data_IF_167268060642
#
_entry.id   IF_167268060642
#
_cell.length_a   1.000
_cell.length_b   1.000
_cell.length_c   1.000
_cell.angle_alpha   90.00
_cell.angle_beta   90.00
_cell.angle_gamma   90.00
#
_symmetry.space_group_name_H-M   'P 1'
#
loop_
_entity.id
_entity.type
_entity.pdbx_description
1 polymer ?
#
# COMPACT_ATOMS: atom_id res chain seq x y z
N UNK A 1 28.86 5.98 15.64
CA UNK A 1 27.40 6.13 14.97
C UNK A 1 27.75 7.03 13.48
N UNK A 2 27.47 6.14 12.33
CA UNK A 2 27.45 6.34 11.08
C UNK A 2 25.96 6.00 10.31
N UNK A 3 25.06 5.71 11.14
CA UNK A 3 24.09 4.96 10.60
C UNK A 3 22.65 6.22 10.63
N UNK A 4 22.53 7.69 10.53
CA UNK A 4 21.49 8.47 10.79
C UNK A 4 22.15 9.07 9.03
N UNK A 5 22.84 9.08 8.30
CA UNK A 5 23.12 10.03 7.44
C UNK A 5 22.37 9.59 5.92
N UNK A 6 22.69 8.21 5.86
CA UNK A 6 21.92 7.01 4.96
C UNK A 6 20.82 6.86 4.75
N UNK A 7 19.83 6.51 6.02
CA UNK A 7 18.35 6.50 6.15
C UNK A 7 18.18 8.30 5.58
N UNK A 8 18.56 9.47 6.24
CA UNK A 8 18.25 10.53 5.74
C UNK A 8 18.07 10.75 3.86
N UNK A 9 19.47 10.35 3.66
CA UNK A 9 19.47 10.60 2.28
C UNK A 9 18.74 9.42 1.19
N UNK A 10 18.06 8.27 1.68
CA UNK A 10 17.01 7.41 1.33
C UNK A 10 15.85 7.59 1.41
N UNK A 11 15.46 8.60 2.57
CA UNK A 11 13.89 9.40 2.66
C UNK A 11 13.43 10.36 1.59
N UNK A 12 15.00 11.51 1.13
CA UNK A 12 14.53 11.86 0.43
C UNK A 12 15.00 11.99 -0.80
N UNK A 13 15.51 11.21 -1.56
CA UNK A 13 15.79 10.56 -2.87
C UNK A 13 13.96 9.81 -2.82
N UNK A 14 13.29 9.06 -1.72
CA UNK A 14 12.00 8.77 -2.18
C UNK A 14 10.87 9.62 -2.20
N UNK A 15 10.89 10.82 -1.88
CA UNK A 15 10.52 12.14 -1.70
C UNK A 15 10.79 12.95 -3.26
N UNK A 16 11.67 12.49 -3.89
CA UNK A 16 12.19 13.28 -4.65
C UNK A 16 11.74 12.60 -5.94
N UNK A 17 11.46 11.13 -5.83
CA UNK A 17 10.96 10.50 -7.16
C UNK A 17 9.78 10.18 -6.99
N UNK A 18 8.47 10.73 -5.64
CA UNK A 18 7.31 11.04 -5.83
C UNK A 18 6.60 12.05 -6.69
N UNK A 19 7.37 13.12 -6.99
CA UNK A 19 7.03 14.76 -7.45
C UNK A 19 6.63 15.80 -6.28
N UNK A 20 7.14 15.14 -5.11
CA UNK A 20 6.88 15.81 -3.70
C UNK A 20 7.56 16.73 -3.64
N UNK A 21 8.45 17.29 -4.17
CA UNK A 21 10.11 17.72 -4.42
C UNK A 21 10.04 19.19 -4.26
N UNK A 22 8.84 20.25 -5.20
CA UNK A 22 8.77 21.27 -5.05
C UNK A 22 8.66 22.45 -4.13
N UNK A 23 8.26 21.33 -3.14
CA UNK A 23 7.78 22.41 -1.67
C UNK A 23 8.70 22.10 -0.25
N UNK A 24 9.95 20.94 -0.43
CA UNK A 24 10.69 20.43 0.59
C UNK A 24 11.74 21.12 1.04
N UNK A 25 11.84 22.21 2.57
CA UNK A 25 13.14 22.46 2.12
C UNK A 25 13.88 22.11 3.45
N UNK A 26 14.77 21.50 3.67
CA UNK A 26 15.62 20.81 4.81
C UNK A 26 16.28 22.13 5.56
N UNK A 27 15.99 22.50 6.74
CA UNK A 27 16.36 23.13 7.87
C UNK A 27 17.93 22.60 8.82
N UNK A 28 18.72 23.03 8.33
CA UNK A 28 20.30 22.20 8.69
C UNK A 28 20.53 22.53 10.02
N UNK A 29 19.93 23.64 10.86
CA UNK A 29 20.39 24.09 11.92
C UNK A 29 19.17 23.07 12.91
N UNK A 30 18.11 23.01 12.12
CA UNK A 30 16.91 22.34 13.46
C UNK A 30 16.86 20.58 13.08
N UNK A 31 17.25 20.01 12.46
CA UNK A 31 16.96 19.25 11.81
C UNK A 31 15.93 18.43 11.57
N UNK A 32 14.76 19.42 10.84
CA UNK A 32 13.54 19.27 10.64
C UNK A 32 13.43 19.45 9.38
N UNK A 33 12.34 18.48 8.88
CA UNK A 33 11.88 18.24 7.47
C UNK A 33 10.53 19.34 7.47
N UNK A 34 10.80 20.94 6.55
CA UNK A 34 9.34 21.62 6.85
C UNK A 34 9.04 22.18 5.24
N UNK A 35 7.49 21.25 5.18
CA UNK A 35 7.24 21.60 3.94
C UNK A 35 6.68 23.32 3.51
N UNK A 36 7.20 23.68 2.56
CA UNK A 36 6.58 25.29 2.49
C UNK A 36 5.14 25.03 2.35
N UNK A 37 4.42 25.72 2.81
CA UNK A 37 3.40 26.42 2.18
C UNK A 37 3.35 27.57 0.68
N UNK A 38 3.07 27.17 -0.48
CA UNK A 38 2.56 28.40 -1.51
C UNK A 38 1.67 29.87 -1.04
N UNK A 39 2.48 30.62 -0.86
CA UNK A 39 1.77 31.89 -0.46
C UNK A 39 1.28 32.29 -2.02
N UNK A 40 0.13 32.45 -2.17
CA UNK A 40 -0.59 32.82 -3.06
C UNK A 40 -1.06 34.53 -2.68
N UNK A 41 -0.22 35.88 -3.62
CA UNK A 41 -0.72 36.83 -2.88
C UNK A 41 -1.95 37.90 -3.82
N UNK A 42 -2.76 37.88 -3.41
CA UNK A 42 -3.87 38.70 -4.28
C UNK A 42 -3.98 39.81 -4.05
N UNK A 43 -4.24 40.70 -5.00
CA UNK A 43 -4.54 42.02 -4.38
C UNK A 43 -6.58 42.08 -4.98
N UNK A 44 -6.99 42.18 -4.02
CA UNK A 44 -8.38 42.64 -3.79
C UNK A 44 -8.81 44.18 -3.79
N UNK A 45 -9.00 44.88 -4.71
CA UNK A 45 -9.92 46.34 -4.68
C UNK A 45 -10.72 46.58 -3.50
N UNK A 46 -10.75 47.25 -2.71
CA UNK A 46 -11.82 47.90 -2.26
C UNK A 46 -12.77 48.86 -2.82
N UNK A 47 -13.83 49.26 -2.53
CA UNK A 47 -15.19 49.97 -3.06
C UNK A 47 -14.56 51.08 -2.97
N UNK A 48 -13.05 52.29 -2.67
CA UNK A 48 -12.88 53.18 -2.77
C UNK A 48 -11.57 53.28 -3.62
N UNK A 49 -10.82 51.98 -3.93
CA UNK A 49 -10.03 52.23 -5.11
C UNK A 49 -8.63 51.81 -3.86
N UNK A 50 -8.47 51.94 -2.88
CA UNK A 50 -7.07 51.57 -2.17
C UNK A 50 -7.08 49.98 -1.69
N UNK A 51 -6.03 49.42 -1.94
CA UNK A 51 -5.67 47.79 -2.04
C UNK A 51 -5.50 47.40 -0.83
N UNK A 52 -6.17 46.48 0.07
CA UNK A 52 -6.09 46.18 0.86
C UNK A 52 -5.06 44.80 1.05
N UNK A 53 -3.94 44.58 1.14
CA UNK A 53 -3.10 43.23 1.73
C UNK A 53 -4.32 42.58 2.53
N UNK A 54 -4.95 41.41 2.05
CA UNK A 54 -5.08 40.94 2.77
C UNK A 54 -4.41 39.40 2.78
N UNK A 55 -3.96 39.14 3.79
CA UNK A 55 -3.26 37.36 4.12
C UNK A 55 -4.69 36.96 4.68
N UNK A 56 -5.01 36.29 3.41
CA UNK A 56 -6.18 35.02 3.17
C UNK A 56 -5.03 33.91 3.16
N UNK A 57 -4.94 33.01 4.61
CA UNK A 57 -4.56 31.46 4.66
C UNK A 57 -5.31 30.63 3.79
N UNK A 58 -5.08 30.15 2.84
CA UNK A 58 -6.04 29.16 2.22
C UNK A 58 -5.16 27.82 2.46
N UNK A 59 -6.41 27.34 3.79
CA UNK A 59 -6.39 26.11 4.40
C UNK A 59 -6.40 25.52 2.53
N UNK A 60 -5.99 25.28 1.84
CA UNK A 60 -5.75 24.17 1.28
C UNK A 60 -5.59 22.95 1.52
N UNK A 61 -6.02 22.39 2.76
CA UNK A 61 -6.25 21.70 3.39
C UNK A 61 -7.52 20.80 3.19
N UNK A 62 -7.90 21.16 1.93
CA UNK A 62 -8.54 19.67 1.51
C UNK A 62 -8.40 18.49 2.91
N UNK A 63 -8.47 18.75 3.85
CA UNK A 63 -8.11 17.04 4.41
C UNK A 63 -9.70 17.01 3.95
N UNK A 64 -10.13 16.18 2.47
CA UNK A 64 -10.46 15.12 2.50
C UNK A 64 -10.86 14.00 3.24
N UNK A 65 -11.23 13.24 4.30
CA UNK A 65 -11.35 12.39 4.47
C UNK A 65 -11.50 11.54 3.29
N UNK A 66 -10.26 10.84 2.83
CA UNK A 66 -10.61 10.00 1.41
C UNK A 66 -11.73 8.86 1.88
N UNK A 67 -13.12 9.03 1.87
CA UNK A 67 -14.14 8.26 1.97
C UNK A 67 -13.67 7.01 2.26
N UNK A 68 -13.61 5.96 2.66
CA UNK A 68 -12.54 5.05 2.98
C UNK A 68 -13.54 3.89 1.66
N UNK A 69 -13.07 3.14 1.02
CA UNK A 69 -13.39 1.96 0.05
C UNK A 69 -12.78 0.42 0.46
N UNK A 70 -13.99 -0.12 0.30
CA UNK A 70 -13.86 -1.24 0.29
C UNK A 70 -13.78 -2.56 -0.67
N UNK A 71 -12.72 -3.35 -0.61
CA UNK A 71 -12.43 -4.34 -1.93
C UNK A 71 -12.73 -5.78 -1.21
N UNK A 72 -13.37 -6.58 -2.05
CA UNK A 72 -13.46 -8.18 -1.57
C UNK A 72 -12.58 -8.69 -2.35
N UNK A 73 -11.60 -9.41 -1.69
CA UNK A 73 -10.40 -10.14 -2.62
C UNK A 73 -10.91 -11.81 -2.42
N UNK A 74 -10.66 -12.15 -3.47
CA UNK A 74 -10.92 -13.72 -3.52
C UNK A 74 -9.68 -14.23 -4.40
N UNK A 75 -9.06 -15.38 -3.44
CA UNK A 75 -7.60 -15.99 -3.81
C UNK A 75 -8.29 -17.27 -4.49
N UNK A 76 -7.51 -17.57 -5.57
CA UNK A 76 -7.69 -18.26 -6.18
C UNK A 76 -6.51 -19.80 -6.70
N UNK A 77 -5.35 -19.45 -7.07
CA UNK A 77 -4.25 -20.21 -7.34
C UNK A 77 -3.00 -19.53 -6.78
N UNK A 78 -2.07 -20.72 -6.83
CA UNK A 78 -0.51 -20.54 -6.53
C UNK A 78 -0.05 -21.22 -7.15
N UNK A 79 1.57 -20.77 -7.45
CA UNK A 79 2.21 -21.51 -8.25
C UNK A 79 3.89 -21.47 -7.59
N UNK A 80 4.50 -22.76 -7.41
CA UNK A 80 5.32 -22.89 -6.88
C UNK A 80 7.26 -23.19 -7.14
N UNK A 81 7.71 -21.64 -7.60
CA UNK A 81 8.84 -21.99 -8.94
C UNK A 81 9.67 -23.00 -8.25
N UNK A 82 9.92 -23.06 -7.14
CA UNK A 82 11.58 -23.57 -6.46
C UNK A 82 10.50 -25.16 -5.74
N UNK A 83 9.71 -25.71 -5.90
CA UNK A 83 8.90 -26.72 -6.07
C UNK A 83 10.48 -27.71 -6.27
N UNK A 84 11.05 -28.89 -5.05
CA UNK A 84 11.53 -30.03 -5.47
C UNK A 84 10.29 -31.14 -6.09
N UNK A 85 10.82 -31.50 -7.07
CA UNK A 85 9.74 -32.60 -7.90
C UNK A 85 8.55 -33.88 -6.76
N UNK A 86 9.01 -33.84 -5.94
CA UNK A 86 8.46 -34.84 -5.06
C UNK A 86 7.37 -34.02 -4.05
N UNK A 87 7.26 -32.52 -3.97
CA UNK A 87 6.52 -32.47 -2.98
C UNK A 87 5.00 -32.31 -3.95
N UNK A 88 4.15 -32.32 -3.37
CA UNK A 88 2.73 -32.22 -3.99
C UNK A 88 2.08 -31.24 -3.13
N UNK A 89 2.65 -29.77 -3.64
CA UNK A 89 1.55 -28.41 -2.99
C UNK A 89 0.31 -28.44 -3.81
N UNK A 90 -0.87 -28.02 -3.18
CA UNK A 90 -2.19 -27.17 -3.67
C UNK A 90 -1.73 -26.38 -4.30
N UNK A 91 -1.87 -26.56 -5.81
CA UNK A 91 -1.83 -25.03 -6.64
C UNK A 91 -2.95 -24.25 -6.65
N UNK A 92 -4.07 -25.03 -6.14
CA UNK A 92 -5.77 -24.46 -5.76
C UNK A 92 -5.84 -23.75 -4.63
N UNK A 93 -5.54 -22.59 -3.77
CA UNK A 93 -5.56 -22.20 -2.80
C UNK A 93 -6.85 -21.51 -2.63
N UNK A 94 -8.18 -21.56 -2.64
CA UNK A 94 -9.14 -20.98 -2.30
C UNK A 94 -9.40 -19.63 -1.17
N UNK A 95 -9.91 -18.67 -1.53
CA UNK A 95 -10.21 -17.72 0.31
C UNK A 95 -10.51 -16.69 -0.50
N UNK A 96 -10.83 -16.32 0.75
CA UNK A 96 -11.75 -14.54 0.68
C UNK A 96 -11.10 -13.74 1.38
N UNK A 97 -10.97 -12.85 1.01
CA UNK A 97 -11.03 -11.32 2.24
C UNK A 97 -11.50 -10.05 1.94
N UNK A 98 -11.12 -9.18 3.02
CA UNK A 98 -11.57 -7.76 2.42
C UNK A 98 -10.25 -6.42 2.71
N UNK A 99 -10.39 -5.93 1.73
CA UNK A 99 -9.54 -4.80 1.89
C UNK A 99 -9.97 -3.56 1.89
N UNK A 100 -9.94 -2.53 3.15
CA UNK A 100 -10.08 -1.23 3.53
C UNK A 100 -8.88 -0.66 3.23
N UNK A 101 -9.43 0.83 1.96
CA UNK A 101 -8.14 1.52 1.98
C UNK A 101 -8.98 3.19 2.68
N UNK A 102 -7.89 3.65 3.16
CA UNK A 102 -7.86 4.99 3.52
C UNK A 102 -6.56 5.54 3.56
N UNK A 103 -6.44 6.92 3.63
CA UNK A 103 -5.25 7.90 3.81
C UNK A 103 -3.89 6.90 2.82
N UNK A 104 -3.93 6.45 1.39
CA UNK A 104 -3.17 5.95 1.00
C UNK A 104 -2.60 4.89 1.38
N UNK A 105 -3.58 3.92 2.55
CA UNK A 105 -2.95 2.68 3.32
C UNK A 105 -4.29 2.10 2.95
N UNK A 106 -3.69 0.28 2.89
CA UNK A 106 -5.22 0.14 3.13
C UNK A 106 -4.89 -1.29 4.66
N UNK A 107 -6.12 -1.91 5.14
CA UNK A 107 -6.22 -3.11 5.97
C UNK A 107 -6.83 -3.59 5.35
N UNK A 108 -6.23 -5.31 5.48
CA UNK A 108 -6.31 -6.63 5.18
C UNK A 108 -6.99 -7.84 5.60
N UNK A 109 -7.76 -8.17 5.88
CA UNK A 109 -7.63 -9.68 6.40
C UNK A 109 -8.83 -10.01 5.75
N UNK A 110 -8.47 -12.05 5.75
CA UNK A 110 -9.38 -12.90 5.12
C UNK A 110 -8.59 -14.43 5.72
N UNK A 111 -9.46 -15.26 4.89
CA UNK A 111 -8.74 -16.90 4.88
C UNK A 111 -8.68 -17.29 3.35
N UNK A 112 -7.93 -18.79 3.48
CA UNK A 112 -7.43 -19.90 2.24
C UNK A 112 -7.19 -20.85 2.86
N UNK A 113 -7.02 -21.28 1.53
CA UNK A 113 -6.99 -22.74 1.90
C UNK A 113 -4.95 -22.68 1.27
N UNK A 114 -4.09 -23.10 2.25
CA UNK A 114 -2.44 -23.10 1.78
C UNK A 114 -2.30 -24.18 1.09
N UNK A 115 -1.02 -24.10 0.61
CA UNK A 115 -0.27 -25.26 -0.62
C UNK A 115 0.05 -26.80 0.32
N UNK A 116 -0.40 -26.79 1.83
CA UNK A 116 -0.23 -28.23 1.96
C UNK A 116 -1.88 -28.28 3.06
N UNK A 117 -2.75 -28.00 2.66
CA UNK A 117 -4.41 -28.16 2.68
C UNK A 117 -4.64 -27.71 3.93
N UNK A 118 -4.30 -26.31 4.33
CA UNK A 118 -4.77 -26.27 5.97
C UNK A 118 -5.43 -24.75 5.61
N UNK A 119 -6.07 -24.58 6.43
CA UNK A 119 -7.52 -23.67 6.69
C UNK A 119 -5.84 -22.63 7.21
N UNK A 120 -5.95 -21.59 6.42
CA UNK A 120 -5.19 -20.37 6.83
C UNK A 120 -6.00 -19.22 6.86
N UNK A 121 -5.39 -18.20 7.90
CA UNK A 121 -6.28 -17.32 8.30
C UNK A 121 -4.64 -15.72 7.75
N UNK A 122 -4.98 -14.51 7.67
CA UNK A 122 -4.10 -13.33 7.03
C UNK A 122 -4.98 -12.24 8.23
N UNK A 123 -3.86 -11.09 8.42
CA UNK A 123 -4.43 -9.31 8.29
C UNK A 123 -3.13 -8.50 8.53
N UNK A 124 -3.41 -7.99 7.69
CA UNK A 124 -1.97 -6.74 7.83
C UNK A 124 -2.49 -5.76 7.24
N UNK A 125 -1.66 -4.89 6.90
CA UNK A 125 -1.53 -3.67 6.43
C UNK A 125 -0.87 -3.50 5.34
N UNK A 126 -0.81 -2.57 4.00
CA UNK A 126 -0.94 -2.51 2.89
C UNK A 126 -0.55 -1.32 2.09
N UNK A 127 0.34 -0.74 1.49
CA UNK A 127 0.25 0.13 0.49
C UNK A 127 0.48 0.10 -0.93
N UNK A 128 -0.04 0.73 -1.73
CA UNK A 128 -0.15 0.73 -3.66
C UNK A 128 -0.10 1.67 -3.83
N UNK A 129 0.61 1.92 -5.05
CA UNK A 129 0.61 3.26 -6.04
C UNK A 129 0.14 2.50 -7.29
N UNK A 130 -1.06 2.73 -8.50
CA UNK A 130 -0.76 3.17 -10.02
C UNK A 130 0.66 3.59 -10.20
N UNK A 131 0.94 3.28 -11.24
CA UNK A 131 2.47 3.49 -11.89
C UNK A 131 2.21 3.61 -13.38
N UNK A 132 2.49 5.09 -14.06
CA UNK A 132 2.60 5.55 -15.08
C UNK A 132 1.03 5.39 -15.33
N UNK A 133 0.52 4.26 -15.66
CA UNK A 133 -1.09 3.94 -16.78
C UNK A 133 -1.98 3.68 -15.44
N UNK A 134 -3.23 4.35 -15.87
CA UNK A 134 -4.57 3.89 -14.91
C UNK A 134 -4.67 2.14 -14.43
N UNK A 135 -4.13 1.80 -15.32
CA UNK A 135 -4.18 -0.49 -15.51
C UNK A 135 -3.32 -0.87 -14.58
N UNK A 136 -2.42 -0.06 -14.35
CA UNK A 136 -1.18 -0.97 -13.64
C UNK A 136 -1.02 -0.32 -12.16
N UNK A 137 -0.62 -1.23 -11.65
CA UNK A 137 -0.03 -0.47 -9.74
C UNK A 137 0.52 -1.90 -9.26
N UNK A 138 1.67 -1.22 -8.12
CA UNK A 138 2.87 -2.06 -7.18
C UNK A 138 2.26 -1.82 -5.96
N UNK A 139 2.28 -2.82 -5.85
CA UNK A 139 2.07 -2.64 -3.89
C UNK A 139 2.45 -3.56 -2.82
N UNK A 140 2.65 -3.26 -1.95
CA UNK A 140 3.34 -4.68 -0.61
C UNK A 140 1.97 -4.54 0.31
N UNK A 141 2.00 -5.97 0.79
CA UNK A 141 1.20 -5.92 2.16
C UNK A 141 2.43 -6.68 3.25
N UNK A 142 1.94 -5.94 4.39
CA UNK A 142 2.92 -6.26 5.39
C UNK A 142 1.49 -6.72 6.51
N UNK A 143 1.96 -7.98 6.96
CA UNK A 143 1.29 -8.70 8.25
C UNK A 143 1.29 -9.98 8.86
N UNK A 144 0.58 -10.55 9.56
CA UNK A 144 0.77 -12.07 9.77
C UNK A 144 0.03 -12.32 8.82
N UNK A 145 0.24 -14.21 9.29
CA UNK A 145 -0.23 -15.45 8.02
C UNK A 145 0.02 -16.47 9.13
N UNK A 146 -1.83 -17.08 9.17
CA UNK A 146 -1.28 -19.00 10.19
C UNK A 146 -0.99 -20.17 9.33
N UNK A 147 -1.41 -20.79 9.88
CA UNK A 147 -1.84 -22.55 9.17
C UNK A 147 -0.08 -23.27 8.81
N UNK A 148 0.59 -22.29 9.19
CA UNK A 148 1.83 -23.05 8.58
C UNK A 148 2.40 -24.02 9.95
N UNK A 149 3.63 -25.06 9.89
CA UNK A 149 3.53 -25.38 10.84
C UNK A 149 2.64 -26.30 12.20
N UNK A 150 1.28 -26.89 11.68
CA UNK A 150 0.60 -27.49 11.90
C UNK A 150 -0.47 -27.14 12.88
N UNK A 151 -0.20 -25.75 12.98
CA UNK A 151 -1.45 -24.73 14.26
C UNK A 151 -1.28 -23.37 13.43
N UNK A 152 -2.68 -22.38 14.31
CA UNK A 152 -2.89 -21.03 14.44
C UNK A 152 -1.48 -20.42 14.68
N UNK A 153 -0.08 -20.51 14.67
CA UNK A 153 0.81 -20.26 14.84
C UNK A 153 1.01 -18.57 13.95
N UNK A 154 1.16 -17.76 14.17
CA UNK A 154 0.77 -16.49 13.57
C UNK A 154 2.47 -16.29 12.91
N UNK A 155 2.91 -16.04 11.76
CA UNK A 155 3.97 -16.06 11.31
C UNK A 155 3.85 -14.35 9.82
N UNK A 156 4.81 -13.42 10.85
CA UNK A 156 5.36 -12.53 9.85
C UNK A 156 5.41 -12.79 8.32
N UNK A 157 4.45 -11.76 7.42
CA UNK A 157 5.02 -11.52 5.86
C UNK A 157 5.08 -10.16 5.37
N UNK A 158 5.99 -10.29 4.53
CA UNK A 158 5.83 -9.33 3.28
C UNK A 158 5.67 -10.14 2.01
N UNK A 159 4.58 -9.47 1.25
CA UNK A 159 4.08 -9.91 0.13
C UNK A 159 3.90 -8.52 -0.70
N UNK A 160 4.63 -8.49 -1.59
CA UNK A 160 4.76 -7.84 -2.87
C UNK A 160 4.11 -8.25 -3.74
N UNK A 161 3.28 -7.38 -4.54
CA UNK A 161 2.38 -7.35 -5.82
C UNK A 161 2.49 -6.73 -6.49
N UNK A 162 2.23 -7.19 -7.40
CA UNK A 162 1.55 -5.83 -9.14
C UNK A 162 0.13 -6.50 -9.07
N UNK A 163 -0.68 -5.44 -9.45
CA UNK A 163 -1.91 -4.95 -9.86
C UNK A 163 -2.61 -4.28 -11.49
N UNK A 164 -3.14 -5.40 -12.01
CA UNK A 164 -3.70 -5.00 -13.20
C UNK A 164 -5.07 -4.38 -13.34
N UNK A 165 -5.86 -3.58 -12.92
CA UNK A 165 -6.90 -2.89 -12.79
C UNK A 165 -7.82 -3.16 -14.22
N UNK A 166 -9.17 -3.52 -13.92
CA UNK A 166 -10.19 -3.06 -15.02
C UNK A 166 -11.32 -2.56 -14.56
N UNK A 167 -11.79 -1.44 -14.45
CA UNK A 167 -13.05 -0.37 -13.75
C UNK A 167 -12.77 -1.20 -12.24
N UNK A 168 -14.19 -1.84 -11.78
CA UNK A 168 -14.38 -2.21 -10.66
C UNK A 168 -13.83 -3.25 -10.16
N UNK A 169 -12.98 -3.82 -10.97
CA UNK A 169 -12.24 -5.46 -11.02
C UNK A 169 -10.59 -5.50 -11.07
N UNK A 170 -9.80 -5.93 -10.05
CA UNK A 170 -8.46 -5.82 -10.30
C UNK A 170 -7.85 -7.13 -10.14
N UNK A 171 -7.05 -7.84 -10.74
CA UNK A 171 -5.88 -9.25 -10.58
C UNK A 171 -4.95 -8.66 -9.85
N UNK A 172 -4.95 -9.26 -8.77
CA UNK A 172 -3.26 -9.21 -8.24
C UNK A 172 -2.39 -10.37 -7.86
N UNK A 173 -1.34 -10.23 -8.62
CA UNK A 173 -0.01 -11.14 -8.68
C UNK A 173 0.64 -11.27 -7.30
N UNK A 174 0.96 -11.71 -6.90
CA UNK A 174 1.80 -11.61 -5.17
C UNK A 174 2.45 -12.64 -5.27
N UNK A 175 3.78 -11.97 -4.65
CA UNK A 175 4.76 -13.05 -4.26
C UNK A 175 5.07 -13.11 -3.05
N UNK A 176 5.22 -14.09 -2.10
CA UNK A 176 5.07 -14.85 -0.98
C UNK A 176 6.48 -15.67 -1.01
N UNK A 177 7.00 -14.78 -0.12
CA UNK A 177 8.56 -15.32 -0.19
C UNK A 177 8.42 -16.48 1.15
N UNK A 178 9.23 -17.42 0.98
CA UNK A 178 9.26 -18.67 1.85
C UNK A 178 9.09 -18.01 3.20
N UNK A 179 8.20 -18.53 3.92
CA UNK A 179 7.66 -18.51 5.42
C UNK A 179 7.98 -19.38 6.56
N UNK A 180 9.17 -19.52 6.89
CA UNK A 180 9.70 -20.93 7.51
C UNK A 180 10.52 -21.62 6.67
N UNK A 181 10.78 -23.25 7.06
CA UNK A 181 11.39 -24.44 7.26
C UNK A 181 10.31 -25.13 6.26
N UNK A 182 8.81 -25.12 6.09
CA UNK A 182 7.76 -25.87 5.77
C UNK A 182 7.65 -25.64 4.44
N UNK A 183 7.57 -24.30 3.76
CA UNK A 183 7.05 -23.45 2.82
C UNK A 183 8.04 -23.16 1.68
N UNK A 184 7.71 -23.19 0.65
CA UNK A 184 8.59 -22.32 -0.19
C UNK A 184 8.11 -21.20 -0.73
N UNK A 185 8.54 -21.04 -1.52
CA UNK A 185 8.42 -19.00 -2.20
C UNK A 185 7.21 -19.58 -2.82
N UNK A 186 5.89 -18.80 -3.46
CA UNK A 186 5.10 -18.80 -4.24
C UNK A 186 4.78 -17.63 -4.66
N UNK A 187 3.96 -17.91 -6.16
CA UNK A 187 3.56 -16.88 -6.58
C UNK A 187 1.69 -16.86 -6.56
N UNK A 188 1.37 -16.26 -6.00
CA UNK A 188 -0.25 -16.24 -5.80
C UNK A 188 -1.36 -15.29 -6.73
N UNK A 189 -2.02 -15.59 -6.93
CA UNK A 189 -3.45 -15.16 -8.10
C UNK A 189 -4.30 -15.26 -7.16
N UNK A 190 -4.72 -13.51 -7.06
CA UNK A 190 -5.99 -12.88 -6.62
C UNK A 190 -7.02 -12.32 -7.01
N UNK A 191 -8.16 -12.22 -7.35
CA UNK A 191 -9.03 -11.27 -8.28
C UNK A 191 -10.05 -10.27 -6.43
N UNK A 192 -9.75 -9.06 -7.15
CA UNK A 192 -9.93 -7.95 -6.43
C UNK A 192 -11.41 -7.65 -6.90
N UNK A 193 -12.28 -7.05 -6.02
CA UNK A 193 -13.68 -6.29 -6.99
C UNK A 193 -14.13 -5.05 -5.94
N UNK A 194 -13.84 -4.10 -6.19
CA UNK A 194 -14.51 -2.70 -5.33
C UNK A 194 -15.89 -2.52 -5.23
N UNK A 195 -16.05 -2.40 -3.87
CA UNK A 195 -17.40 -2.70 -3.75
C UNK A 195 -17.96 -1.64 -3.24
N UNK A 196 -17.36 -0.37 -3.10
CA UNK A 196 -17.70 1.03 -2.94
C UNK A 196 -17.37 1.56 -1.54
N UNK A 197 -17.21 3.25 -1.41
CA UNK A 197 -17.08 3.73 -0.10
C UNK A 197 -18.22 3.57 1.02
N UNK A 198 -17.56 3.94 1.92
CA UNK A 198 -18.36 3.09 3.62
C UNK A 198 -18.17 4.85 3.93
N UNK A 199 -19.64 5.37 4.61
CA UNK A 199 -19.59 6.53 5.02
C UNK A 199 -19.87 6.77 6.76
#
# INVERSE_FOLDING_TARGET
MKYSSLIKFSILTALLNLGLASNVIADDATNEIKIAKSEEVYSVPDDYGKSKQGKFYSENSESILEDGRLFLQVNIASYHPSEDKDDDFNEFNPGAGFEYHMDGYYYAAGFFENSIDKFSTYWGVGHERTIGTDWFGLGILGGVVTGYDGGFSPRLAAVPYILLKNGRSSLKIHYVPAVGDVDSDAIGFSARFDMGGFF
#
